data_IF_089468150331
#
_entry.id   IF_089468150331
#
_cell.length_a   1.000
_cell.length_b   1.000
_cell.length_c   1.000
_cell.angle_alpha   90.00
_cell.angle_beta   90.00
_cell.angle_gamma   90.00
#
_symmetry.space_group_name_H-M   'P 1'
#
loop_
_entity.id
_entity.type
_entity.pdbx_description
1 polymer ?
#
# COMPACT_ATOMS: atom_id res chain seq x y z
N UNK A 1 -4.65 9.72 -13.94
CA UNK A 1 -5.37 9.48 -12.94
C UNK A 1 -4.92 8.35 -12.08
N UNK A 2 -5.23 7.41 -12.28
CA UNK A 2 -5.34 6.21 -11.96
C UNK A 2 -3.94 5.79 -11.15
N UNK A 3 -2.89 6.06 -12.20
CA UNK A 3 -1.61 5.54 -11.42
C UNK A 3 -1.13 6.53 -10.34
N UNK A 4 -0.98 7.68 -10.33
CA UNK A 4 -1.19 8.55 -9.71
C UNK A 4 -1.52 8.80 -8.59
N UNK A 5 -2.86 8.52 -8.29
CA UNK A 5 -3.77 8.74 -7.32
C UNK A 5 -3.41 7.23 -6.50
N UNK A 6 -3.51 6.46 -7.29
CA UNK A 6 -3.25 4.95 -5.85
C UNK A 6 -2.22 5.43 -5.42
N UNK A 7 -0.78 5.58 -5.06
CA UNK A 7 -0.13 6.03 -4.27
C UNK A 7 -0.72 6.57 -3.14
N UNK A 8 -0.84 7.84 -3.61
CA UNK A 8 -1.16 8.78 -2.68
C UNK A 8 -2.65 8.25 -1.86
N UNK A 9 -3.43 7.55 -2.18
CA UNK A 9 -4.66 7.44 -1.49
C UNK A 9 -4.08 6.12 -0.39
N UNK A 10 -3.33 5.18 -0.90
CA UNK A 10 -2.94 3.76 -0.26
C UNK A 10 -2.20 4.64 1.36
N UNK A 11 -0.87 5.13 0.56
CA UNK A 11 -0.37 6.14 2.24
C UNK A 11 -1.57 6.78 3.08
N UNK A 12 -2.23 7.67 2.07
CA UNK A 12 -3.31 8.49 3.29
C UNK A 12 -4.40 7.30 3.36
N UNK A 13 -4.65 5.93 3.81
CA UNK A 13 -5.25 4.91 4.64
C UNK A 13 -4.19 4.35 5.28
N UNK A 14 -2.71 4.34 5.26
CA UNK A 14 -1.77 3.85 5.63
C UNK A 14 -1.89 4.95 7.68
N UNK A 15 -1.25 6.54 6.41
CA UNK A 15 -1.55 6.91 7.95
C UNK A 15 -2.16 7.25 8.91
N UNK A 16 -3.34 7.46 7.92
CA UNK A 16 -4.91 7.82 8.77
C UNK A 16 -5.07 6.67 9.71
N UNK A 17 -5.06 5.76 9.59
CA UNK A 17 -5.16 4.15 10.46
C UNK A 17 -4.31 4.10 11.71
N UNK A 18 -2.74 4.15 11.36
CA UNK A 18 -2.25 4.57 12.19
C UNK A 18 -1.78 5.34 12.63
N UNK A 19 -2.17 6.71 12.32
CA UNK A 19 -1.90 7.49 13.48
C UNK A 19 -3.46 7.96 14.32
N UNK A 20 -4.73 7.39 13.46
CA UNK A 20 -5.39 7.60 14.36
C UNK A 20 -6.21 9.02 13.71
N UNK A 21 -5.74 9.63 12.32
CA UNK A 21 -6.15 11.05 11.86
C UNK A 21 -6.53 11.17 10.90
N UNK A 22 -7.96 11.70 10.70
CA UNK A 22 -8.34 11.30 9.41
C UNK A 22 -8.31 12.15 8.78
N UNK A 23 -7.82 13.59 9.25
CA UNK A 23 -7.00 15.08 8.71
C UNK A 23 -6.43 14.65 7.57
N UNK A 24 -5.35 13.53 7.54
CA UNK A 24 -4.52 12.85 6.59
C UNK A 24 -5.55 12.61 5.42
N UNK A 25 -5.26 13.24 4.47
CA UNK A 25 -6.00 12.98 3.23
C UNK A 25 -5.18 12.61 2.27
N UNK A 26 -5.91 11.90 0.80
CA UNK A 26 -5.44 11.81 -0.43
C UNK A 26 -4.32 13.04 -0.88
N UNK A 27 -5.43 13.81 -1.01
CA UNK A 27 -5.44 15.27 -1.61
C UNK A 27 -3.96 15.83 -1.27
N UNK A 28 -3.78 15.62 0.27
CA UNK A 28 -2.38 16.19 0.77
C UNK A 28 -1.28 15.52 0.66
N UNK A 29 -1.26 14.24 0.76
CA UNK A 29 -0.45 13.08 0.09
C UNK A 29 0.10 13.38 -0.96
N UNK A 30 -0.84 13.38 -1.90
CA UNK A 30 -0.73 13.98 -3.27
C UNK A 30 0.12 15.20 -3.67
N UNK A 31 -0.07 15.96 -2.91
CA UNK A 31 0.31 17.66 -2.83
C UNK A 31 2.23 17.52 -2.59
N UNK A 32 2.09 16.43 -1.39
CA UNK A 32 3.55 16.15 -1.10
C UNK A 32 4.36 15.93 -1.78
N UNK A 33 4.16 14.38 -2.83
CA UNK A 33 4.08 13.79 -3.94
C UNK A 33 4.54 14.82 -4.71
N UNK A 34 3.62 15.41 -5.09
CA UNK A 34 4.11 16.46 -6.23
C UNK A 34 5.31 17.80 -6.46
N UNK A 35 4.89 18.01 -4.87
CA UNK A 35 5.79 18.99 -4.71
C UNK A 35 7.69 18.54 -4.32
N UNK A 36 7.67 17.52 -4.23
CA UNK A 36 8.74 16.80 -4.25
C UNK A 36 9.43 15.66 -5.05
N UNK A 37 8.82 16.06 -5.89
CA UNK A 37 9.52 15.07 -7.67
C UNK A 37 8.99 13.63 -7.39
N UNK A 38 8.08 13.08 -6.72
CA UNK A 38 7.61 11.47 -5.99
C UNK A 38 6.66 11.21 -7.53
N UNK A 39 6.23 12.23 -8.28
CA UNK A 39 5.39 11.86 -9.01
C UNK A 39 5.93 11.60 -10.56
N UNK A 40 5.64 10.81 -11.67
CA UNK A 40 5.86 10.26 -12.69
C UNK A 40 5.49 9.54 -13.53
N UNK A 41 5.84 10.19 -14.86
CA UNK A 41 4.68 9.32 -15.62
C UNK A 41 3.81 7.71 -15.65
N UNK A 42 5.09 7.14 -14.71
CA UNK A 42 5.20 5.83 -14.44
C UNK A 42 4.13 5.79 -12.90
N UNK A 43 3.80 6.60 -12.61
CA UNK A 43 3.01 6.51 -10.93
C UNK A 43 4.26 7.20 -10.32
N UNK A 44 3.62 6.75 -8.99
CA UNK A 44 4.25 7.23 -8.04
C UNK A 44 6.08 6.22 -7.71
N UNK A 45 6.96 7.07 -7.28
CA UNK A 45 8.47 6.70 -7.36
C UNK A 45 8.26 5.76 -5.60
N UNK A 46 8.76 4.60 -5.81
CA UNK A 46 9.00 3.87 -4.56
C UNK A 46 9.43 4.22 -3.52
N UNK A 47 10.56 5.72 -3.51
CA UNK A 47 11.42 6.24 -2.71
C UNK A 47 10.41 7.00 -2.11
N UNK A 48 9.47 7.18 -2.50
CA UNK A 48 8.25 7.89 -1.73
C UNK A 48 7.71 7.24 -0.56
N UNK A 49 7.60 6.46 -0.67
CA UNK A 49 7.09 5.75 0.45
C UNK A 49 7.77 5.66 2.00
N UNK A 50 9.69 5.67 1.80
CA UNK A 50 10.52 5.83 2.54
C UNK A 50 10.33 7.19 3.47
N UNK A 51 10.64 8.24 2.11
CA UNK A 51 9.85 9.37 1.79
C UNK A 51 8.93 9.76 3.32
N UNK A 52 7.77 9.21 2.60
CA UNK A 52 7.02 9.98 3.56
C UNK A 52 6.36 9.87 4.91
N UNK A 53 6.83 7.87 5.32
CA UNK A 53 6.78 7.40 6.38
C UNK A 53 7.56 8.39 7.42
N UNK A 54 9.04 8.70 6.69
CA UNK A 54 9.67 9.46 7.87
C UNK A 54 9.30 10.64 7.93
N UNK A 55 8.16 11.43 6.88
CA UNK A 55 8.06 13.12 7.17
C UNK A 55 7.20 12.74 8.20
N UNK A 56 6.20 11.61 8.36
CA UNK A 56 5.00 11.34 9.88
C UNK A 56 5.73 10.76 10.63
N UNK A 57 7.12 10.57 11.27
CA UNK A 57 7.77 9.95 11.78
C UNK A 57 7.00 8.61 12.07
N UNK A 58 7.14 7.81 11.01
CA UNK A 58 7.06 6.39 10.81
C UNK A 58 8.18 5.77 10.37
N UNK A 59 8.12 4.33 10.30
CA UNK A 59 9.58 4.11 9.78
C UNK A 59 8.63 3.37 8.57
N UNK A 60 9.69 2.94 7.39
CA UNK A 60 9.45 2.51 6.00
C UNK A 60 10.19 1.24 6.03
N UNK A 61 9.40 -0.14 5.85
CA UNK A 61 10.68 -1.00 5.67
C UNK A 61 10.10 -2.32 4.46
N UNK A 62 11.50 -2.27 3.60
CA UNK A 62 10.75 -2.89 2.61
C UNK A 62 11.45 -4.55 2.65
N UNK A 63 9.89 -5.03 3.00
CA UNK A 63 9.88 -6.23 2.91
C UNK A 63 9.85 -6.98 1.31
N UNK A 64 10.85 -8.38 1.94
CA UNK A 64 10.95 -9.80 1.04
C UNK A 64 9.52 -10.58 0.50
N UNK A 65 8.92 -10.77 -0.45
CA UNK A 65 7.88 -11.28 -1.07
C UNK A 65 7.73 -12.57 -0.44
N UNK A 66 7.95 -12.97 0.99
CA UNK A 66 7.22 -14.23 1.15
C UNK A 66 6.21 -14.00 2.66
N UNK A 67 5.16 -15.34 2.38
CA UNK A 67 4.47 -15.30 3.31
C UNK A 67 4.65 -15.23 4.91
N UNK A 68 5.62 -15.64 5.04
CA UNK A 68 6.40 -15.44 6.69
C UNK A 68 6.00 -13.74 6.69
N UNK A 69 6.90 -13.14 5.50
CA UNK A 69 6.73 -11.30 5.99
C UNK A 69 5.29 -11.05 6.30
N UNK A 70 4.66 -11.47 5.13
CA UNK A 70 2.97 -10.32 5.49
C UNK A 70 2.49 -10.66 6.58
N UNK A 71 2.97 -11.85 7.29
CA UNK A 71 2.04 -12.51 8.39
C UNK A 71 2.80 -11.59 9.38
N UNK A 72 4.03 -11.87 9.47
CA UNK A 72 4.81 -10.61 10.57
C UNK A 72 4.13 -9.27 10.50
N UNK A 73 4.02 -8.81 9.55
CA UNK A 73 3.93 -7.33 9.65
C UNK A 73 2.59 -6.83 10.31
N UNK A 74 1.53 -8.43 9.57
CA UNK A 74 0.51 -8.41 9.95
C UNK A 74 0.27 -8.75 11.55
N UNK A 75 0.54 -9.28 12.41
CA UNK A 75 0.87 -10.04 13.58
C UNK A 75 1.02 -8.52 14.19
N UNK A 76 2.45 -7.80 13.83
CA UNK A 76 2.67 -6.29 14.51
C UNK A 76 1.67 -5.31 14.90
N UNK A 77 0.66 -5.68 13.85
CA UNK A 77 -0.48 -4.13 13.56
C UNK A 77 -0.27 -3.69 12.92
N UNK A 78 0.65 -3.99 11.28
CA UNK A 78 1.28 -2.79 10.54
C UNK A 78 0.76 -3.18 9.29
N UNK A 79 0.24 -1.99 8.39
CA UNK A 79 -0.11 -1.98 7.22
C UNK A 79 0.96 -2.66 6.46
N UNK A 80 0.70 -2.53 4.99
CA UNK A 80 1.64 -3.21 3.72
C UNK A 80 0.97 -2.23 2.64
N UNK A 81 2.12 -1.45 2.25
CA UNK A 81 2.07 -1.32 1.08
C UNK A 81 2.42 -1.85 -0.23
N UNK A 82 1.63 -2.24 -1.23
CA UNK A 82 2.41 -3.23 -2.25
C UNK A 82 2.19 -2.87 -3.58
N UNK A 83 3.14 -2.79 -4.32
CA UNK A 83 3.62 -2.34 -5.57
C UNK A 83 2.55 -3.60 -6.40
N UNK A 84 1.87 -4.08 -7.10
CA UNK A 84 1.43 -4.62 -8.10
C UNK A 84 1.57 -4.55 -9.25
N UNK A 85 2.11 -5.47 -10.27
CA UNK A 85 1.84 -5.40 -12.16
C UNK A 85 0.45 -5.63 -12.31
N UNK A 86 0.68 -5.73 -13.63
CA UNK A 86 -0.84 -5.79 -14.50
C UNK A 86 -1.24 -7.47 -14.09
N UNK A 87 -2.50 -7.01 -13.97
CA UNK A 87 -2.76 -8.87 -13.87
C UNK A 87 -4.28 -8.76 -13.43
N UNK A 88 -4.27 -9.73 -12.27
CA UNK A 88 -5.82 -9.69 -11.99
C UNK A 88 -6.43 -8.19 -11.08
N UNK A 89 -5.29 -7.52 -10.82
CA UNK A 89 -6.17 -6.10 -10.14
C UNK A 89 -6.09 -4.99 -11.16
N UNK A 90 -5.17 -4.86 -11.95
CA UNK A 90 -5.48 -3.69 -13.20
C UNK A 90 -4.98 -4.18 -14.57
N UNK A 91 -4.87 -3.67 -15.42
CA UNK A 91 -4.33 -3.86 -17.23
C UNK A 91 -3.29 -3.04 -16.37
N UNK A 92 -2.74 -2.08 -15.66
CA UNK A 92 -1.38 -1.07 -15.40
C UNK A 92 -1.33 -1.67 -14.15
N UNK A 93 0.11 -0.94 -13.77
CA UNK A 93 0.85 -1.07 -12.45
C UNK A 93 -0.08 -0.36 -11.42
N UNK A 94 -0.15 -1.02 -10.64
CA UNK A 94 -1.41 -0.64 -9.30
C UNK A 94 -0.57 -0.74 -7.61
N UNK A 95 -0.75 -0.05 -6.74
CA UNK A 95 -0.35 0.14 -5.54
C UNK A 95 -1.95 -0.30 -4.44
N UNK A 96 -1.58 -1.24 -3.88
CA UNK A 96 -2.90 -1.82 -3.06
C UNK A 96 -1.88 -1.24 -1.59
N UNK A 97 -3.28 -1.96 -0.52
CA UNK A 97 -2.94 -1.69 0.88
C UNK A 97 -2.87 -3.36 1.23
N UNK A 98 -2.21 -4.11 1.86
CA UNK A 98 -2.69 -5.14 2.39
C UNK A 98 -2.91 -4.41 3.94
N UNK A 99 -4.21 -5.06 4.76
CA UNK A 99 -4.89 -4.58 5.86
C UNK A 99 -4.55 -5.83 6.91
N UNK A 100 -4.52 -6.60 6.64
CA UNK A 100 -4.88 -7.92 7.51
C UNK A 100 -5.18 -9.28 6.66
N UNK A 101 -5.59 -10.42 7.92
CA UNK A 101 -6.13 -11.63 7.34
C UNK A 101 -7.21 -12.13 7.79
N UNK A 102 -7.76 -12.93 7.35
CA UNK A 102 -9.08 -13.82 8.23
C UNK A 102 -8.54 -14.77 8.26
N UNK A 103 -9.55 -15.70 9.16
CA UNK A 103 -9.80 -16.38 9.98
C UNK A 103 -8.86 -18.07 8.69
N UNK A 104 -9.29 -17.60 7.89
CA UNK A 104 -8.72 -18.88 6.68
C UNK A 104 -7.44 -18.52 6.38
N UNK A 105 -6.58 -17.21 7.04
CA UNK A 105 -5.16 -17.23 6.68
C UNK A 105 -4.97 -16.87 5.00
N UNK A 106 -6.15 -16.20 4.51
CA UNK A 106 -6.14 -14.92 3.23
C UNK A 106 -6.27 -14.14 3.89
N UNK A 107 -5.89 -12.85 2.97
CA UNK A 107 -5.40 -11.60 3.29
C UNK A 107 -5.87 -10.36 3.04
N UNK A 108 -6.88 -9.60 3.78
CA UNK A 108 -7.85 -8.80 3.77
C UNK A 108 -7.10 -7.07 2.73
N UNK A 109 -7.59 -6.61 1.44
CA UNK A 109 -7.14 -5.79 0.52
C UNK A 109 -7.78 -4.63 0.52
N UNK A 110 -7.41 -3.16 0.52
CA UNK A 110 -7.49 -2.28 0.44
C UNK A 110 -7.16 -1.72 -1.06
N UNK A 111 -8.10 -1.68 -1.84
CA UNK A 111 -7.65 -1.64 -3.27
C UNK A 111 -8.51 -0.14 -4.14
N UNK A 112 -8.03 0.68 -3.87
CA UNK A 112 -8.09 2.29 -4.08
C UNK A 112 -9.05 2.21 -5.33
N UNK A 113 -8.70 1.59 -6.28
CA UNK A 113 -9.81 1.43 -7.69
C UNK A 113 -11.02 0.94 -7.64
N UNK A 114 -11.23 -0.13 -6.92
CA UNK A 114 -11.98 -1.48 -6.78
C UNK A 114 -12.72 -1.54 -5.59
N UNK A 115 -14.24 -1.09 -5.45
CA UNK A 115 -15.00 -1.75 -4.25
C UNK A 115 -15.02 -3.52 -4.70
N UNK A 116 -14.99 -3.89 -5.60
CA UNK A 116 -15.40 -5.72 -5.47
C UNK A 116 -13.61 -6.22 -5.16
N UNK A 117 -12.76 -5.34 -5.37
CA UNK A 117 -11.51 -5.79 -5.46
C UNK A 117 -11.67 -6.28 -3.55
N UNK A 118 -11.64 -5.02 -3.08
CA UNK A 118 -11.63 -4.57 -1.97
C UNK A 118 -12.57 -5.59 -0.94
N UNK A 119 -13.30 -6.24 -1.33
CA UNK A 119 -14.40 -6.76 -0.66
C UNK A 119 -14.04 -8.58 -0.82
N UNK A 120 -13.55 -8.76 -1.34
CA UNK A 120 -12.62 -9.97 -2.14
C UNK A 120 -11.49 -10.13 -1.36
N UNK A 121 -11.25 -11.77 -0.45
CA UNK A 121 -10.12 -11.92 0.16
C UNK A 121 -9.01 -12.61 -0.76
N UNK A 122 -7.96 -12.23 -0.57
CA UNK A 122 -7.20 -13.10 -1.09
C UNK A 122 -6.07 -14.05 -0.76
N UNK A 123 -5.67 -15.23 -1.42
CA UNK A 123 -4.76 -16.12 -0.82
C UNK A 123 -3.04 -15.81 -1.05
N UNK A 124 -2.31 -16.03 -0.20
CA UNK A 124 -1.21 -15.94 -0.33
C UNK A 124 -0.71 -16.70 -1.80
N UNK A 125 -0.79 -17.11 -2.80
CA UNK A 125 -0.57 -17.90 -4.18
C UNK A 125 -1.37 -16.96 -5.10
N UNK A 126 -2.85 -16.38 -4.67
CA UNK A 126 -2.86 -14.98 -5.77
C UNK A 126 -2.11 -13.63 -5.63
N UNK A 127 -1.83 -13.44 -4.44
CA UNK A 127 -0.86 -12.70 -4.12
C UNK A 127 0.60 -12.72 -4.97
N UNK A 128 1.19 -13.14 -4.61
CA UNK A 128 2.32 -13.64 -4.91
C UNK A 128 3.07 -13.39 -6.62
N UNK A 129 2.17 -13.35 -7.03
CA UNK A 129 1.75 -13.74 -8.79
C UNK A 129 2.13 -11.84 -9.22
N UNK A 130 1.38 -10.95 -8.24
CA UNK A 130 0.75 -10.11 -9.05
C UNK A 130 1.83 -8.91 -8.29
N UNK A 131 2.44 -9.36 -6.67
CA UNK A 131 3.41 -8.30 -6.27
C UNK A 131 4.91 -8.10 -6.78
N UNK A 132 5.05 -7.09 -6.53
CA UNK A 132 6.46 -6.68 -7.43
C UNK A 132 7.46 -6.43 -6.22
N UNK A 133 7.08 -5.78 -5.53
CA UNK A 133 7.80 -4.87 -4.08
C UNK A 133 6.46 -4.29 -2.75
N UNK A 134 6.56 -4.58 -1.61
CA UNK A 134 6.02 -4.15 -0.49
C UNK A 134 6.81 -3.41 0.45
N UNK A 135 6.16 -2.61 1.70
CA UNK A 135 6.79 -1.76 2.22
C UNK A 135 5.73 -1.81 3.54
N UNK A 136 6.42 -2.63 4.53
CA UNK A 136 5.65 -2.02 6.06
C UNK A 136 5.82 -0.37 6.80
N UNK A 137 4.94 0.03 7.00
CA UNK A 137 4.91 1.13 7.46
C UNK A 137 4.55 0.34 9.57
N UNK A 138 5.57 1.34 10.22
CA UNK A 138 5.64 1.03 11.66
C UNK A 138 6.00 2.33 12.48
N UNK A 139 5.94 2.11 13.80
CA UNK A 139 5.81 3.58 14.25
C UNK A 139 7.41 3.24 15.30
#
# INVERSE_FOLDING_TARGET
VAIGGCGPTVVAMALSGMLKDETITPKQISEIENANGYFTSLGTKWSFFDFIADKYNLKSIKLSLSKASINEAIDRGNPIIASVHPGKFTTVGHIILIVGKNNGGNYIINDPNSYNRTLKVWSYDELKTEIIAMWEFSK
#
